data_IF_370858122447
#
_entry.id   IF_370858122447
#
_cell.length_a   1.000
_cell.length_b   1.000
_cell.length_c   1.000
_cell.angle_alpha   90.00
_cell.angle_beta   90.00
_cell.angle_gamma   90.00
#
_symmetry.space_group_name_H-M   'P 1'
#
loop_
_entity.id
_entity.type
_entity.pdbx_description
1 polymer ?
#
# COMPACT_ATOMS: atom_id res chain seq x y z
N UNK A 1 21.39 6.01 13.95
CA UNK A 1 22.45 4.91 13.14
C UNK A 1 21.53 4.25 11.72
N UNK A 2 20.11 3.72 12.14
CA UNK A 2 19.61 3.06 10.82
C UNK A 2 18.73 3.74 9.73
N UNK A 3 18.56 5.08 9.70
CA UNK A 3 18.62 6.17 9.00
C UNK A 3 19.73 6.77 8.18
N UNK A 4 20.36 6.29 8.60
CA UNK A 4 22.04 6.70 8.07
C UNK A 4 22.50 5.62 7.03
N UNK A 5 22.26 4.14 7.21
CA UNK A 5 22.67 3.70 7.08
C UNK A 5 21.48 3.52 6.07
N UNK A 6 20.15 3.44 5.63
CA UNK A 6 19.20 3.82 4.79
C UNK A 6 19.52 4.63 3.46
N UNK A 7 19.65 5.69 4.19
CA UNK A 7 20.19 6.49 3.22
C UNK A 7 21.62 6.56 2.01
N UNK A 8 22.60 5.79 2.68
CA UNK A 8 23.60 5.22 2.22
C UNK A 8 23.25 3.86 1.26
N UNK A 9 22.41 3.13 1.50
CA UNK A 9 22.12 2.04 0.70
C UNK A 9 20.86 2.64 -0.38
N UNK A 10 20.68 3.78 -0.36
CA UNK A 10 19.65 4.53 -1.29
C UNK A 10 20.85 4.94 -3.07
N UNK A 11 21.79 5.45 -1.79
CA UNK A 11 22.94 5.93 -2.74
C UNK A 11 23.34 4.96 -3.63
N UNK A 12 23.87 4.09 -2.80
CA UNK A 12 24.58 2.68 -3.31
C UNK A 12 23.55 2.22 -4.27
N UNK A 13 22.13 1.83 -4.44
CA UNK A 13 20.82 1.09 -5.53
C UNK A 13 20.92 2.39 -6.85
N UNK A 14 21.14 4.31 -6.02
CA UNK A 14 21.29 4.88 -7.34
C UNK A 14 22.22 4.40 -8.24
N UNK A 15 23.36 4.51 -7.69
CA UNK A 15 24.38 4.24 -8.66
C UNK A 15 24.56 2.99 -9.59
N UNK A 16 24.00 1.68 -8.98
CA UNK A 16 23.88 0.11 -9.80
C UNK A 16 22.41 0.63 -10.16
N UNK A 17 21.50 1.07 -10.37
CA UNK A 17 20.51 1.05 -11.35
C UNK A 17 20.82 2.27 -12.51
N UNK A 18 21.66 3.06 -12.42
CA UNK A 18 22.37 4.29 -13.53
C UNK A 18 23.14 3.18 -14.36
N UNK A 19 24.26 2.25 -13.59
CA UNK A 19 25.17 1.25 -13.83
C UNK A 19 25.04 0.39 -14.76
N UNK A 20 23.13 -0.37 -14.75
CA UNK A 20 22.28 -1.15 -14.72
C UNK A 20 21.62 -0.40 -16.35
N UNK A 21 20.94 0.36 -15.95
CA UNK A 21 20.80 1.34 -17.23
C UNK A 21 21.22 1.47 -18.37
N UNK A 22 22.50 1.85 -18.19
CA UNK A 22 23.88 2.02 -18.98
C UNK A 22 24.31 0.34 -19.46
N UNK A 23 24.63 -0.01 -18.94
CA UNK A 23 24.89 -1.64 -19.14
C UNK A 23 23.93 -2.24 -20.24
N UNK A 24 22.87 -2.37 -19.80
CA UNK A 24 21.52 -2.88 -20.76
C UNK A 24 21.27 -1.68 -21.81
N UNK A 25 21.81 -0.46 -22.18
CA UNK A 25 21.41 0.28 -22.88
C UNK A 25 19.78 0.40 -23.37
N UNK A 26 19.74 0.64 -21.79
CA UNK A 26 17.86 0.55 -21.48
C UNK A 26 17.38 2.34 -21.94
N UNK A 27 18.23 3.27 -21.77
CA UNK A 27 18.26 4.43 -22.17
C UNK A 27 19.62 5.20 -22.30
N UNK A 28 19.73 6.18 -22.95
CA UNK A 28 20.96 7.17 -23.59
C UNK A 28 21.24 8.04 -22.08
N UNK A 29 21.79 7.63 -21.05
CA UNK A 29 22.57 7.50 -19.65
C UNK A 29 23.22 7.17 -19.31
N UNK A 30 24.34 8.27 -19.02
CA UNK A 30 26.04 8.27 -18.98
C UNK A 30 25.57 7.91 -17.34
N UNK A 31 27.27 7.42 -16.64
CA UNK A 31 27.38 7.63 -15.65
C UNK A 31 27.95 9.02 -15.06
N UNK A 32 27.17 9.50 -14.73
CA UNK A 32 27.23 10.64 -14.11
C UNK A 32 26.80 11.46 -12.92
N UNK A 33 27.33 12.56 -12.25
CA UNK A 33 26.98 12.63 -10.84
C UNK A 33 25.05 13.21 -10.85
N UNK A 34 24.66 14.00 -12.33
CA UNK A 34 23.50 14.29 -11.96
C UNK A 34 22.33 12.96 -12.48
N UNK A 35 22.89 12.10 -13.31
CA UNK A 35 22.21 10.99 -13.16
C UNK A 35 22.36 10.30 -11.93
N UNK A 36 22.88 10.25 -11.03
CA UNK A 36 22.54 9.65 -9.96
C UNK A 36 22.13 10.02 -9.15
N UNK A 37 22.46 11.69 -8.47
CA UNK A 37 21.23 12.10 -8.27
C UNK A 37 19.87 12.41 -8.71
N UNK A 38 19.37 11.83 -9.68
CA UNK A 38 18.03 12.00 -10.40
C UNK A 38 17.70 10.87 -9.88
N UNK A 39 17.89 9.57 -10.19
CA UNK A 39 18.01 8.47 -9.46
C UNK A 39 17.62 7.95 -8.07
N UNK A 40 18.54 8.83 -7.70
CA UNK A 40 18.36 8.79 -6.02
C UNK A 40 17.54 9.78 -5.29
N UNK A 41 17.05 10.77 -6.24
CA UNK A 41 15.54 11.68 -5.66
C UNK A 41 14.41 10.65 -5.79
N UNK A 42 14.67 10.12 -7.02
CA UNK A 42 13.22 9.18 -7.41
C UNK A 42 13.20 8.19 -6.44
N UNK A 43 13.94 7.37 -5.99
CA UNK A 43 14.16 6.53 -5.34
C UNK A 43 13.13 7.06 -3.93
N UNK A 44 13.85 8.13 -3.52
CA UNK A 44 13.24 8.86 -2.24
C UNK A 44 11.57 9.22 -2.35
N UNK A 45 11.34 9.81 -3.31
CA UNK A 45 10.07 10.16 -3.90
C UNK A 45 8.83 8.66 -4.03
N UNK A 46 9.63 8.11 -4.86
CA UNK A 46 8.61 6.30 -4.27
C UNK A 46 9.02 5.97 -3.23
N UNK A 47 9.65 6.22 -2.21
CA UNK A 47 9.21 5.88 -0.71
C UNK A 47 8.55 6.60 0.00
N UNK A 48 7.85 7.75 -0.36
CA UNK A 48 7.02 8.38 -0.01
C UNK A 48 5.78 7.84 -0.30
N UNK A 49 5.98 8.16 -1.63
CA UNK A 49 4.66 7.56 -2.43
C UNK A 49 4.36 6.21 -1.94
N UNK A 50 5.39 5.31 -1.74
CA UNK A 50 5.05 4.32 -1.21
C UNK A 50 4.44 4.02 0.24
N UNK A 51 4.98 5.06 1.01
CA UNK A 51 4.52 5.25 2.71
C UNK A 51 3.05 5.83 2.75
N UNK A 52 2.85 6.85 1.97
CA UNK A 52 1.24 7.10 1.74
C UNK A 52 0.37 5.96 1.65
N UNK A 53 0.75 5.54 -0.36
CA UNK A 53 -0.28 4.51 -0.69
C UNK A 53 -0.44 3.49 0.02
N UNK A 54 0.59 2.95 1.18
CA UNK A 54 0.29 2.01 2.19
C UNK A 54 -0.79 2.31 3.48
N UNK A 55 -0.33 3.81 3.86
CA UNK A 55 -1.29 3.93 4.62
C UNK A 55 -2.77 4.60 4.06
N UNK A 56 -2.95 5.06 3.20
CA UNK A 56 -4.08 4.92 2.43
C UNK A 56 -4.94 3.78 1.64
N UNK A 57 -3.81 2.40 1.72
CA UNK A 57 -4.57 1.27 1.61
C UNK A 57 -4.79 0.42 2.84
N UNK A 58 -4.44 0.61 4.31
CA UNK A 58 -4.63 0.16 4.95
C UNK A 58 -6.23 0.53 5.52
N UNK A 59 -6.44 1.94 5.47
CA UNK A 59 -7.63 2.57 5.49
C UNK A 59 -8.64 1.88 4.85
N UNK A 60 -8.22 1.48 3.53
CA UNK A 60 -9.08 1.38 2.16
C UNK A 60 -9.37 -0.42 3.29
N UNK A 61 -8.27 -0.82 3.00
CA UNK A 61 -8.43 -2.23 3.84
C UNK A 61 -9.43 -2.47 5.15
N UNK A 62 -9.29 -1.78 5.47
CA UNK A 62 -10.07 -1.62 7.09
C UNK A 62 -11.33 -1.12 6.71
N UNK A 63 -11.90 -0.12 5.99
CA UNK A 63 -13.38 0.09 5.58
C UNK A 63 -13.74 -0.69 4.76
N UNK A 64 -13.40 -1.93 3.70
CA UNK A 64 -14.19 -2.24 2.64
C UNK A 64 -13.66 -4.03 3.08
N UNK A 65 -13.26 -4.69 3.98
CA UNK A 65 -12.38 -5.84 4.16
C UNK A 65 -12.60 -5.93 6.10
N UNK A 66 -12.26 -5.02 6.81
CA UNK A 66 -12.54 -5.15 8.41
C UNK A 66 -13.68 -4.75 9.00
N UNK A 67 -14.13 -3.58 8.22
CA UNK A 67 -15.42 -2.83 8.86
C UNK A 67 -16.47 -4.38 8.76
N UNK A 68 -16.97 -4.69 6.92
CA UNK A 68 -17.92 -5.88 6.76
C UNK A 68 -17.85 -6.88 7.92
N UNK A 69 -16.61 -7.57 7.96
CA UNK A 69 -16.22 -8.91 8.54
C UNK A 69 -16.79 -8.08 10.21
N UNK A 70 -16.36 -7.41 10.70
CA UNK A 70 -17.12 -6.97 11.93
C UNK A 70 -18.31 -6.94 12.51
N UNK A 71 -18.88 -5.98 11.13
CA UNK A 71 -20.82 -5.97 11.52
C UNK A 71 -20.80 -7.07 11.72
N UNK A 72 -20.23 -8.18 10.62
CA UNK A 72 -21.12 -9.69 10.24
C UNK A 72 -20.89 -10.20 11.40
N UNK A 73 -20.17 -10.46 11.70
CA UNK A 73 -19.45 -11.13 12.90
C UNK A 73 -20.38 -10.39 14.57
N UNK A 74 -20.68 -8.85 15.09
CA UNK A 74 -21.60 -8.56 15.17
C UNK A 74 -23.09 -9.13 15.53
N UNK A 75 -23.69 -9.18 13.77
CA UNK A 75 -24.55 -9.35 13.86
C UNK A 75 -25.10 -10.88 14.26
N UNK A 76 -24.06 -12.11 13.22
CA UNK A 76 -24.08 -13.67 14.05
C UNK A 76 -23.99 -13.57 15.80
N UNK A 77 -22.96 -12.58 15.82
CA UNK A 77 -22.98 -12.83 17.90
C UNK A 77 -24.65 -12.43 18.98
N UNK A 78 -25.30 -11.51 18.01
CA UNK A 78 -26.45 -10.73 18.19
C UNK A 78 -27.40 -12.02 18.04
N UNK A 79 -27.76 -12.31 16.82
CA UNK A 79 -28.56 -13.47 16.72
C UNK A 79 -28.67 -14.57 17.20
N UNK A 80 -27.31 -15.29 17.54
CA UNK A 80 -26.41 -16.12 18.93
C UNK A 80 -27.44 -16.18 19.76
N UNK A 81 -27.08 -14.54 20.80
CA UNK A 81 -27.23 -14.57 22.09
C UNK A 81 -28.87 -14.49 22.46
N UNK A 82 -29.83 -13.76 21.05
CA UNK A 82 -30.98 -13.54 21.22
C UNK A 82 -31.95 -14.76 20.69
N UNK A 83 -31.35 -15.88 20.13
CA UNK A 83 -31.72 -17.83 19.52
C UNK A 83 -32.54 -16.73 18.54
N UNK A 84 -32.77 -15.76 17.56
CA UNK A 84 -33.21 -15.43 16.20
C UNK A 84 -32.78 -16.35 15.31
N UNK A 85 -32.93 -16.68 14.37
CA UNK A 85 -32.63 -17.38 13.33
C UNK A 85 -31.72 -16.32 12.56
N UNK A 86 -30.42 -16.93 11.66
CA UNK A 86 -29.34 -15.82 10.90
C UNK A 86 -30.06 -15.82 9.81
N UNK A 87 -30.61 -15.32 9.39
CA UNK A 87 -31.02 -14.68 8.14
C UNK A 87 -29.91 -14.26 6.70
N UNK A 88 -28.86 -15.28 6.15
CA UNK A 88 -28.56 -14.67 4.86
C UNK A 88 -28.60 -14.29 3.98
N UNK A 89 -29.61 -14.29 3.76
CA UNK A 89 -30.27 -13.66 2.48
C UNK A 89 -30.74 -12.36 2.27
N UNK A 90 -30.58 -11.33 3.50
CA UNK A 90 -30.98 -9.86 4.04
C UNK A 90 -29.94 -9.77 4.61
N UNK A 91 -28.91 -9.42 3.88
CA UNK A 91 -27.71 -8.87 4.14
C UNK A 91 -27.36 -7.47 3.26
N UNK A 92 -28.49 -6.72 3.00
CA UNK A 92 -28.55 -5.79 2.07
C UNK A 92 -28.05 -4.60 2.59
N UNK A 93 -27.64 -4.38 3.61
CA UNK A 93 -27.15 -3.64 5.00
C UNK A 93 -25.50 -3.66 4.90
N UNK A 94 -24.89 -4.77 4.25
CA UNK A 94 -23.74 -4.77 4.74
C UNK A 94 -23.49 -4.42 3.07
N UNK A 95 -23.80 -4.83 1.89
CA UNK A 95 -23.85 -3.96 1.19
C UNK A 95 -24.10 -2.77 0.59
N UNK A 96 -25.02 -2.00 1.32
CA UNK A 96 -24.93 -0.82 1.03
C UNK A 96 -24.19 -0.29 1.92
N UNK A 97 -23.39 -0.60 3.14
CA UNK A 97 -22.06 0.18 3.48
C UNK A 97 -21.16 -0.12 2.49
N UNK A 98 -21.03 -1.09 1.86
CA UNK A 98 -19.63 -1.31 0.65
C UNK A 98 -19.91 -0.28 -0.43
N UNK A 99 -21.31 0.22 -0.88
CA UNK A 99 -21.76 0.73 -1.73
C UNK A 99 -21.43 2.55 -1.38
N UNK A 100 -21.30 2.90 -0.22
CA UNK A 100 -21.33 4.01 -0.18
C UNK A 100 -19.81 4.72 -0.51
N UNK A 101 -18.84 3.64 0.10
CA UNK A 101 -17.64 4.72 -0.95
C UNK A 101 -17.16 4.47 -1.83
N UNK A 102 -17.52 3.56 -2.79
CA UNK A 102 -17.53 3.63 -4.12
C UNK A 102 -18.47 4.72 -5.13
#
# INVERSE_FOLDING_TARGET
>A
MKYILQLILYAVLAVIIVVLIQYYELYPIELNALNVLYVFIALLVLRLLFYIFTKVFKLFVFLFVFLPLVGLLVYVGYMYFTGQEINWLNLDWLYSGIRFFL
#
